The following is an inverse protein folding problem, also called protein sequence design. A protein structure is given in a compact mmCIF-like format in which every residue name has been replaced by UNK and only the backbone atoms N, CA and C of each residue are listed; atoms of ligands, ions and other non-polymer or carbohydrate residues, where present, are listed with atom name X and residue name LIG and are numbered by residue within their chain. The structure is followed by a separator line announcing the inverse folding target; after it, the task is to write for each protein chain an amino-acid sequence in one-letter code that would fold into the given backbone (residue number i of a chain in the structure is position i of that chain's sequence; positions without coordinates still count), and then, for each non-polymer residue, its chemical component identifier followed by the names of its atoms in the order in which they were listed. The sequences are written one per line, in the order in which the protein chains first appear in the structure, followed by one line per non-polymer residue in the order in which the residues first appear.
data_IF_274072583943
#
_entry.id   IF_274072583943
#
_cell.length_a   1.000
_cell.length_b   1.000
_cell.length_c   1.000
_cell.angle_alpha   90.00
_cell.angle_beta   90.00
_cell.angle_gamma   90.00
#
_symmetry.space_group_name_H-M   'P 1'
#
loop_
_entity.id
_entity.type
_entity.pdbx_description
1 polymer ?
#
# COMPACT_ATOMS: atom_id res chain seq x y z
N UNK A 1 5.61 14.87 -14.44
CA UNK A 1 4.84 14.11 -13.72
C UNK A 1 4.63 12.97 -14.39
N UNK A 2 4.31 12.77 -15.68
CA UNK A 2 3.45 11.81 -16.06
C UNK A 2 4.37 11.17 -17.87
N UNK A 3 5.79 10.87 -17.51
CA UNK A 3 6.06 10.28 -18.61
C UNK A 3 5.99 8.71 -18.86
N UNK A 4 6.01 8.21 -20.04
CA UNK A 4 5.85 6.93 -19.88
C UNK A 4 7.13 6.31 -19.48
N UNK A 5 8.14 6.74 -19.38
CA UNK A 5 9.82 6.12 -19.00
C UNK A 5 9.62 6.03 -17.16
N UNK A 6 8.59 7.43 -16.66
CA UNK A 6 7.83 6.99 -14.99
C UNK A 6 7.93 5.94 -14.79
N UNK A 7 6.25 6.04 -15.82
CA UNK A 7 5.64 4.98 -14.96
C UNK A 7 6.28 3.60 -15.77
N UNK A 8 6.58 3.45 -16.35
CA UNK A 8 8.00 1.66 -16.18
C UNK A 8 9.28 1.93 -15.46
N UNK A 9 9.62 2.97 -14.65
CA UNK A 9 10.46 2.81 -13.84
C UNK A 9 9.59 2.48 -12.38
N UNK A 10 8.39 2.74 -12.36
CA UNK A 10 7.76 2.91 -11.05
C UNK A 10 7.59 1.44 -11.39
N UNK A 11 6.80 0.93 -12.53
CA UNK A 11 5.94 -0.41 -12.59
C UNK A 11 7.66 -1.73 -12.62
N UNK A 12 8.39 -1.57 -13.08
CA UNK A 12 9.63 -2.21 -12.90
C UNK A 12 9.63 -2.38 -11.09
N UNK A 13 9.74 -1.28 -10.53
CA UNK A 13 9.83 -1.02 -9.02
C UNK A 13 9.20 -2.16 -8.08
N UNK A 14 7.67 -1.50 -8.66
CA UNK A 14 6.69 -2.75 -7.79
C UNK A 14 6.78 -4.20 -7.86
N UNK A 15 7.32 -4.82 -9.29
CA UNK A 15 7.52 -5.97 -9.12
C UNK A 15 9.04 -6.45 -8.61
N UNK A 16 9.74 -5.62 -8.65
CA UNK A 16 11.40 -6.12 -7.86
C UNK A 16 10.78 -6.16 -5.90
N UNK A 17 10.00 -5.80 -5.68
CA UNK A 17 9.04 -5.79 -4.57
C UNK A 17 7.84 -7.14 -4.44
N UNK A 18 8.04 -8.43 -5.85
CA UNK A 18 7.38 -8.88 -5.59
C UNK A 18 5.97 -8.49 -5.31
N UNK A 19 5.09 -7.39 -6.05
CA UNK A 19 3.76 -7.05 -5.79
C UNK A 19 3.06 -7.62 -7.03
N UNK A 20 1.76 -7.54 -6.57
CA UNK A 20 0.47 -7.81 -7.60
C UNK A 20 0.43 -6.65 -8.47
N UNK A 21 0.74 -6.01 -9.12
CA UNK A 21 0.98 -4.77 -10.03
C UNK A 21 0.00 -4.60 -10.44
N UNK A 22 -1.19 -5.35 -11.08
CA UNK A 22 -2.31 -5.55 -11.32
C UNK A 22 -3.20 -4.67 -10.50
N UNK A 23 -3.85 -5.75 -9.42
CA UNK A 23 -4.28 -5.27 -8.06
C UNK A 23 -3.58 -4.42 -7.72
N UNK A 24 -2.24 -3.32 -7.53
CA UNK A 24 -2.11 -2.49 -7.20
C UNK A 24 -2.55 -1.16 -7.33
N UNK A 25 -2.25 -1.44 -9.04
CA UNK A 25 -2.56 -0.42 -10.19
C UNK A 25 -4.15 -0.03 -10.43
N UNK A 26 -4.89 -1.60 -10.37
CA UNK A 26 -6.71 -1.49 -10.31
C UNK A 26 -7.06 -0.67 -8.66
N UNK A 27 -6.69 -0.96 -8.10
CA UNK A 27 -6.99 -0.41 -6.30
C UNK A 27 -6.25 1.27 -6.52
N UNK A 28 -5.07 1.65 -7.03
CA UNK A 28 -4.49 2.82 -6.91
C UNK A 28 -4.17 3.63 -7.96
N UNK A 29 -4.90 3.65 -8.97
CA UNK A 29 -4.23 4.49 -10.34
C UNK A 29 -3.50 5.55 -9.66
N UNK A 30 -3.94 6.28 -8.88
CA UNK A 30 -2.88 7.40 -7.96
C UNK A 30 -1.52 6.94 -8.15
N UNK A 31 -0.63 5.77 -7.77
CA UNK A 31 0.73 4.95 -7.27
C UNK A 31 1.60 5.89 -8.08
N UNK A 32 1.09 6.07 -9.44
CA UNK A 32 1.97 6.60 -10.67
C UNK A 32 2.19 7.87 -10.03
N UNK A 33 1.64 8.63 -9.07
CA UNK A 33 1.59 10.28 -8.75
C UNK A 33 2.79 10.49 -7.62
N UNK A 34 3.03 9.33 -7.29
CA UNK A 34 3.70 9.11 -5.60
C UNK A 34 5.42 9.39 -6.29
N UNK A 35 6.16 10.03 -4.95
CA UNK A 35 7.52 10.21 -5.87
C UNK A 35 8.50 8.85 -5.09
N UNK A 36 9.33 9.00 -5.97
CA UNK A 36 10.13 7.35 -6.05
C UNK A 36 10.21 6.90 -4.45
N UNK A 37 10.91 8.25 -3.59
CA UNK A 37 11.35 8.58 -2.54
C UNK A 37 10.64 8.33 -1.53
N UNK A 38 9.09 8.24 -1.42
CA UNK A 38 8.24 7.75 -0.40
C UNK A 38 7.89 6.49 -0.76
N UNK A 39 7.97 6.34 -2.23
CA UNK A 39 7.73 4.73 -1.94
C UNK A 39 9.23 3.56 -1.31
N UNK A 40 10.35 4.16 -2.02
CA UNK A 40 11.01 3.28 -1.24
C UNK A 40 11.21 3.59 0.33
N UNK A 41 10.95 4.75 0.99
CA UNK A 41 11.28 5.54 2.32
C UNK A 41 9.45 4.30 2.84
N UNK A 42 8.68 4.39 2.40
CA UNK A 42 7.50 3.44 2.99
C UNK A 42 8.45 1.86 3.21
N UNK A 43 8.71 1.63 1.67
CA UNK A 43 9.06 -0.02 2.11
C UNK A 43 10.33 -0.03 2.96
N UNK A 44 11.16 0.86 3.30
CA UNK A 44 12.18 0.69 3.71
C UNK A 44 11.59 0.88 5.48
N UNK A 45 10.00 1.45 5.73
CA UNK A 45 10.03 1.19 6.88
C UNK A 45 9.18 0.25 7.38
N UNK A 46 8.97 -0.34 6.63
CA UNK A 46 7.41 -1.89 6.44
C UNK A 46 8.72 -2.84 6.98
N UNK A 47 10.09 -2.87 5.86
CA UNK A 47 10.77 -3.73 6.19
C UNK A 47 11.58 -3.45 7.86
N UNK A 48 11.73 -2.21 8.25
CA UNK A 48 12.07 -1.83 9.58
C UNK A 48 10.76 -2.76 10.57
N UNK A 49 9.89 -2.50 10.40
CA UNK A 49 8.62 -2.85 11.25
C UNK A 49 8.27 -4.46 11.04
N UNK A 50 9.66 -5.07 10.97
CA UNK A 50 9.38 -6.81 10.43
C UNK A 50 8.02 -7.05 9.69
N UNK A 51 7.05 -6.29 8.95
CA UNK A 51 6.08 -6.80 8.66
C UNK A 51 6.39 -7.28 7.15
N UNK A 52 5.49 -7.96 6.46
CA UNK A 52 5.54 -8.44 4.69
C UNK A 52 5.06 -6.81 4.16
N UNK A 53 5.71 -6.85 3.34
CA UNK A 53 5.73 -5.70 2.51
C UNK A 53 5.01 -5.79 1.48
N UNK A 54 4.62 -6.95 1.12
CA UNK A 54 4.38 -7.63 -0.02
C UNK A 54 2.43 -7.69 0.15
N UNK A 55 2.37 -8.34 1.13
CA UNK A 55 0.70 -8.41 2.09
C UNK A 55 0.66 -7.08 2.99
N UNK A 56 0.98 -5.93 2.47
CA UNK A 56 0.56 -4.76 3.02
C UNK A 56 0.18 -4.06 2.17
N UNK A 57 1.28 -3.94 1.20
CA UNK A 57 0.77 -2.79 0.15
C UNK A 57 -0.04 -3.31 -1.20
N UNK A 58 0.26 -4.77 -1.25
CA UNK A 58 -1.10 -5.47 -2.04
C UNK A 58 -2.66 -4.95 -1.06
N UNK A 59 -2.58 -5.09 -0.09
CA UNK A 59 -3.39 -4.94 0.74
C UNK A 59 -4.07 -3.59 0.59
N UNK A 60 -3.03 -2.62 0.93
CA UNK A 60 -3.07 -1.35 0.86
C UNK A 60 -2.26 -0.45 0.22
N UNK A 61 -2.53 -0.07 -1.30
CA UNK A 61 -1.45 0.50 -2.03
C UNK A 61 -1.41 2.08 -1.69
N UNK A 62 -2.45 3.17 -1.37
CA UNK A 62 -2.28 4.16 -0.58
C UNK A 62 -1.02 4.35 0.45
N UNK A 63 -0.53 3.18 1.32
CA UNK A 63 0.43 3.60 1.83
C UNK A 63 1.59 4.00 1.50
N UNK A 64 2.16 3.92 0.26
CA UNK A 64 3.12 5.08 -0.56
C UNK A 64 3.21 6.45 -0.24
N UNK A 65 1.24 6.61 -0.27
CA UNK A 65 1.01 7.97 0.04
C UNK A 65 1.07 8.38 1.61
N UNK A 66 1.43 7.88 2.34
CA UNK A 66 1.30 8.48 3.78
C UNK A 66 2.95 9.11 4.09
N UNK A 67 2.89 10.23 5.11
CA UNK A 67 3.51 11.07 5.21
C UNK A 67 4.35 10.09 6.33
N UNK A 68 5.54 9.81 6.38
CA UNK A 68 6.73 8.76 7.11
C UNK A 68 6.46 9.41 8.53
N UNK A 69 6.41 10.66 8.45
CA UNK A 69 6.45 11.40 9.87
C UNK A 69 4.72 10.93 11.11
N UNK A 70 3.50 10.57 9.69
CA UNK A 70 2.74 10.43 10.78
C UNK A 70 2.39 8.96 10.43
N UNK A 71 3.26 7.97 9.79
CA UNK A 71 3.50 6.64 10.15
C UNK A 71 3.94 6.41 11.19
N UNK A 72 5.41 6.68 11.32
CA UNK A 72 6.06 6.73 12.69
C UNK A 72 5.58 7.55 14.08
N UNK A 73 4.69 8.41 14.05
CA UNK A 73 4.01 8.95 14.99
C UNK A 73 2.96 8.08 15.76
N UNK A 74 2.03 7.33 14.55
CA UNK A 74 0.80 6.70 14.95
C UNK A 74 1.97 5.38 15.31
N UNK A 75 3.09 4.30 14.80
CA UNK A 75 3.20 3.36 15.44
C UNK A 75 3.96 3.77 16.90
N UNK A 76 4.69 4.87 17.13
CA UNK A 76 5.22 5.18 18.71
C UNK A 76 4.48 5.40 19.78
N UNK A 77 3.34 5.79 18.74
CA UNK A 77 1.72 5.69 19.95
C UNK A 77 1.17 4.41 19.80
N UNK A 78 1.18 3.74 19.53
CA UNK A 78 -0.02 2.56 19.71
C UNK A 78 1.91 1.37 20.22
N UNK A 79 2.83 1.58 20.36
CA UNK A 79 3.93 1.12 21.11
C UNK A 79 3.68 1.48 22.47
N UNK A 80 3.90 2.73 22.83
CA UNK A 80 3.46 3.23 24.46
C UNK A 80 2.55 2.64 24.85
N UNK A 81 1.13 2.65 24.12
CA UNK A 81 -0.21 2.24 24.44
C UNK A 81 0.15 0.31 24.51
N UNK A 82 1.40 -0.23 24.14
CA UNK A 82 2.12 -1.53 24.34
C UNK A 82 0.90 -2.52 23.10
N UNK A 83 0.29 -1.79 22.19
CA UNK A 83 0.39 -2.14 21.09
C UNK A 83 1.21 -3.18 20.17
N UNK A 84 1.18 -4.47 19.63
CA UNK A 84 2.28 -5.05 18.92
C UNK A 84 1.49 -4.24 17.41
N UNK A 85 2.06 -3.28 17.13
CA UNK A 85 2.15 -2.70 15.82
C UNK A 85 1.85 -3.66 14.27
N UNK A 86 3.17 -4.86 14.56
CA UNK A 86 3.19 -5.79 13.14
C UNK A 86 1.66 -6.34 13.51
N UNK A 87 1.02 -6.79 14.56
CA UNK A 87 -0.44 -7.28 14.39
C UNK A 87 -1.44 -6.65 13.64
N UNK A 88 -1.39 -5.26 14.45
CA UNK A 88 -2.31 -3.97 13.68
C UNK A 88 -2.03 -3.59 12.35
N UNK A 89 -0.58 -3.50 11.77
CA UNK A 89 -0.63 -3.34 10.47
C UNK A 89 -0.87 -4.90 9.38
N UNK A 90 -0.75 -6.29 9.88
CA UNK A 90 -1.43 -7.11 9.45
C UNK A 90 -2.98 -7.67 9.20
N UNK A 91 -3.73 -6.61 10.40
CA UNK A 91 -5.14 -7.03 10.28
C UNK A 91 -5.65 -6.28 9.49
N UNK A 92 -5.03 -4.98 9.57
CA UNK A 92 -6.01 -3.89 8.42
C UNK A 92 -5.40 -4.26 7.52
N UNK A 93 -4.30 -4.47 6.82
CA UNK A 93 -4.09 -5.31 5.20
C UNK A 93 -5.14 -6.33 4.85
N UNK A 94 -5.35 -7.50 5.37
CA UNK A 94 -6.10 -7.96 5.65
C UNK A 94 -7.71 -7.92 5.54
N UNK A 95 -7.72 -6.62 6.43
CA UNK A 95 -9.19 -6.52 6.42
C UNK A 95 -9.98 -5.01 5.07
N UNK A 96 -8.61 -4.73 4.36
CA UNK A 96 -8.86 -3.84 3.42
C UNK A 96 -9.84 -3.68 2.32
N UNK A 97 -9.83 -5.35 2.06
CA UNK A 97 -10.44 -5.43 0.82
C UNK A 97 -12.02 -6.44 0.52
N UNK A 98 -12.36 -6.35 2.22
CA UNK A 98 -13.37 -6.75 2.47
C UNK A 98 -15.05 -6.17 1.83
N UNK A 99 -14.44 -4.79 1.94
CA UNK A 99 -15.57 -3.82 1.18
C UNK A 99 -15.42 -2.99 0.24
N UNK A 100 -14.66 -3.11 -0.64
CA UNK A 100 -14.94 -2.54 -1.87
C UNK A 100 -15.06 -3.45 -3.45
N UNK A 101 -15.05 -4.51 -3.35
CA UNK A 101 -15.27 -5.66 -4.19
C UNK A 101 -16.52 -5.87 -4.45
N UNK A 102 -17.47 -5.76 -4.42
CA UNK A 102 -18.80 -6.71 -4.47
C UNK A 102 -19.66 -5.71 -4.95
N UNK A 103 -19.43 -4.94 -6.40
CA UNK A 103 -19.96 -4.31 -7.39
C UNK A 103 -20.41 -5.19 -8.65
N UNK A 104 -20.13 -6.40 -8.44
CA UNK A 104 -20.76 -7.58 -9.37
C UNK A 104 -21.69 -6.60 -10.27
N UNK A 105 -21.66 -6.34 -11.68
CA UNK A 105 -22.20 -5.87 -13.08
C UNK A 105 -23.36 -7.40 -12.98
N UNK A 106 -24.14 -7.13 -12.08
CA UNK A 106 -25.66 -8.13 -12.46
C UNK A 106 -26.41 -6.44 -13.39
N UNK A 107 -26.56 -6.56 -14.44
CA UNK A 107 -27.64 -5.86 -15.23
C UNK A 107 -28.48 -6.05 -15.24
N UNK A 108 -29.61 -4.61 -14.57
CA UNK A 108 -30.83 -4.81 -15.27
C UNK A 108 -30.74 -3.61 -15.97
N UNK A 109 -30.87 -4.18 -17.00
CA UNK A 109 -31.64 -3.00 -17.66
C UNK A 109 -33.15 -3.56 -18.11
N UNK A 110 -34.39 -2.72 -17.49
CA UNK A 110 -35.37 -2.79 -17.46
C UNK A 110 -35.84 -1.64 -18.08
#
# INVERSE_FOLDING_TARGET
GLSMENMKGKVAYLQDLQLDVVKVVNGCPTVFSFSMENMKGTVAYLEELGVDVTKVVNGFPQAFGLSMENMKGTVAYLEELGVDVTKVVNWASSSVWVQYGEHKGDGCIS
#
